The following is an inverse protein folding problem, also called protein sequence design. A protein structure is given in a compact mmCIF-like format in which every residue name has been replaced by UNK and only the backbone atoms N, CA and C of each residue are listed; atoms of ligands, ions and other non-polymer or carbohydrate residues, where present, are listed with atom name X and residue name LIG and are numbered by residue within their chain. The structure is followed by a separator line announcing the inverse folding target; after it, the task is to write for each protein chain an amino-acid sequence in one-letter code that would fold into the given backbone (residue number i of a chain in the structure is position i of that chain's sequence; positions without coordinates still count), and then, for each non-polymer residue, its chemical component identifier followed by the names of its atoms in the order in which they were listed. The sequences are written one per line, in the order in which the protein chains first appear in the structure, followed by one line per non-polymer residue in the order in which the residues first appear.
data_IF_267748292609
#
_entry.id   IF_267748292609
#
_cell.length_a   1.000
_cell.length_b   1.000
_cell.length_c   1.000
_cell.angle_alpha   90.00
_cell.angle_beta   90.00
_cell.angle_gamma   90.00
#
_symmetry.space_group_name_H-M   'P 1'
#
loop_
_entity.id
_entity.type
_entity.pdbx_description
1 polymer ?
#
# COMPACT_ATOMS: atom_id res chain seq x y z
N UNK A 1 -10.97 -13.94 9.30
CA UNK A 1 -9.92 -13.67 9.41
C UNK A 1 -9.09 -14.71 8.24
N UNK A 2 -9.04 -14.91 6.79
CA UNK A 2 -8.47 -15.61 6.19
C UNK A 2 -7.45 -16.06 6.82
N UNK A 3 -5.86 -15.27 6.79
CA UNK A 3 -4.97 -15.37 7.30
C UNK A 3 -4.64 -16.20 8.28
N UNK A 4 -5.33 -15.87 9.10
CA UNK A 4 -5.65 -17.04 10.68
C UNK A 4 -5.92 -18.29 10.18
N UNK A 5 -6.77 -18.82 9.54
CA UNK A 5 -7.18 -20.11 8.80
C UNK A 5 -5.78 -20.82 8.45
N UNK A 6 -5.36 -20.05 7.17
CA UNK A 6 -3.82 -20.51 6.42
C UNK A 6 -2.74 -20.72 7.78
N UNK A 7 -2.00 -19.96 8.87
CA UNK A 7 -1.17 -20.08 9.63
C UNK A 7 -2.00 -21.36 10.61
N UNK A 8 -3.75 -21.55 10.89
CA UNK A 8 -3.48 -22.46 11.06
C UNK A 8 -3.57 -23.86 10.52
N UNK A 9 -3.52 -23.95 9.43
CA UNK A 9 -2.83 -25.10 8.62
C UNK A 9 -1.64 -25.14 7.86
N UNK A 10 -0.88 -24.46 8.93
CA UNK A 10 0.71 -24.47 8.76
C UNK A 10 1.10 -23.86 8.20
N UNK A 11 0.70 -22.98 7.18
CA UNK A 11 1.02 -22.02 6.25
C UNK A 11 1.53 -20.50 7.41
N UNK A 12 2.82 -19.92 7.07
CA UNK A 12 2.86 -18.33 7.31
C UNK A 12 2.43 -17.40 6.46
N UNK A 13 1.81 -16.61 7.12
CA UNK A 13 1.13 -15.54 6.79
C UNK A 13 2.29 -14.71 6.79
N UNK A 14 1.93 -13.43 5.52
CA UNK A 14 2.90 -12.18 5.23
C UNK A 14 1.52 -11.51 5.52
N UNK A 15 1.34 -10.44 6.52
CA UNK A 15 0.65 -9.53 7.00
C UNK A 15 1.31 -8.17 6.32
N UNK A 16 1.16 -7.68 4.74
CA UNK A 16 1.69 -6.16 3.94
C UNK A 16 1.00 -5.17 4.74
N UNK A 17 1.66 -4.29 5.09
CA UNK A 17 1.27 -2.95 5.29
C UNK A 17 1.79 -1.60 4.83
N UNK A 18 0.73 -0.66 4.34
CA UNK A 18 1.10 0.05 3.14
C UNK A 18 1.89 1.87 3.55
N UNK A 19 2.93 1.29 4.27
CA UNK A 19 3.89 2.09 4.70
C UNK A 19 4.00 3.18 3.56
N UNK A 20 4.86 2.83 2.36
CA UNK A 20 4.89 3.47 1.16
C UNK A 20 3.54 4.15 0.65
N UNK A 21 2.62 3.61 0.56
CA UNK A 21 1.28 3.80 -0.15
C UNK A 21 0.42 4.66 0.95
N UNK A 22 0.75 4.42 1.89
CA UNK A 22 0.11 5.67 3.67
C UNK A 22 1.09 7.16 3.15
N UNK A 23 1.95 7.06 2.97
CA UNK A 23 2.78 8.21 2.40
C UNK A 23 2.25 9.15 1.34
N UNK A 24 1.70 8.26 0.13
CA UNK A 24 0.96 8.79 -1.21
C UNK A 24 -0.55 8.82 -0.97
N UNK A 25 -1.32 8.06 -0.11
CA UNK A 25 -2.87 7.92 0.23
C UNK A 25 -3.64 7.53 -1.24
N UNK A 26 -4.53 6.56 -1.05
CA UNK A 26 -5.20 6.18 -1.93
C UNK A 26 -6.02 6.79 -2.98
N UNK A 27 -6.11 7.00 -3.68
CA UNK A 27 -7.20 8.00 -4.52
C UNK A 27 -8.80 7.11 -4.30
N UNK A 28 -8.98 6.29 -4.00
CA UNK A 28 -9.94 5.21 -4.38
C UNK A 28 -11.45 6.05 -3.38
N UNK A 29 -12.58 6.36 -3.89
CA UNK A 29 -13.59 6.75 -2.96
C UNK A 29 -13.14 8.26 -2.63
N UNK A 30 -12.73 9.14 -3.17
CA UNK A 30 -12.31 10.49 -2.85
C UNK A 30 -12.55 11.05 -3.70
N UNK A 31 -13.50 12.46 -3.27
CA UNK A 31 -13.54 13.52 -4.23
C UNK A 31 -12.25 14.65 -4.83
N UNK A 32 -11.39 14.78 -3.07
CA UNK A 32 -10.30 15.43 -3.22
C UNK A 32 -9.29 14.54 -2.72
N UNK A 33 -7.96 15.55 -2.94
CA UNK A 33 -6.39 14.62 -2.63
C UNK A 33 -6.80 14.61 -1.11
N UNK A 34 -5.82 13.77 -0.95
CA UNK A 34 -5.21 13.11 0.38
C UNK A 34 -4.33 14.03 0.94
N UNK A 35 -4.31 14.77 2.29
CA UNK A 35 -3.57 15.03 3.41
C UNK A 35 -2.37 13.87 3.74
N UNK A 36 -0.89 13.99 2.72
CA UNK A 36 -0.04 13.45 2.99
C UNK A 36 0.40 13.22 4.41
N UNK A 37 0.44 11.83 4.81
CA UNK A 37 1.02 11.47 5.97
C UNK A 37 1.97 11.73 6.40
N UNK A 38 2.09 12.67 7.68
CA UNK A 38 4.32 12.27 8.10
C UNK A 38 4.51 11.36 8.56
N UNK A 39 6.02 10.93 8.54
CA UNK A 39 6.63 10.06 9.23
C UNK A 39 5.74 9.13 10.35
N UNK A 40 6.12 10.18 11.53
CA UNK A 40 5.46 10.19 12.75
C UNK A 40 4.43 9.13 12.78
N UNK A 41 3.04 10.08 12.22
CA UNK A 41 1.87 9.64 12.26
C UNK A 41 1.87 8.21 11.61
N UNK A 42 2.70 8.17 10.49
CA UNK A 42 2.63 6.24 9.59
C UNK A 42 3.34 5.22 10.82
N UNK A 43 4.19 5.89 11.27
CA UNK A 43 4.75 4.64 11.89
C UNK A 43 4.12 4.74 13.38
N UNK A 44 2.94 5.53 13.92
CA UNK A 44 1.99 5.18 14.90
C UNK A 44 0.92 4.30 14.28
N UNK A 45 0.62 4.27 13.16
CA UNK A 45 -0.65 3.80 12.30
C UNK A 45 -0.12 2.62 12.32
N UNK A 46 0.88 2.12 11.80
CA UNK A 46 1.63 0.97 11.56
C UNK A 46 1.85 0.03 12.86
N UNK A 47 2.13 0.75 14.05
CA UNK A 47 2.44 0.28 15.53
C UNK A 47 0.52 -0.21 15.89
N UNK A 48 -0.47 0.50 15.77
CA UNK A 48 -1.35 0.04 15.89
C UNK A 48 -2.20 -1.36 15.07
N UNK A 49 -1.96 -0.99 14.00
CA UNK A 49 -2.35 -2.20 12.94
C UNK A 49 -1.65 -3.34 13.44
N UNK A 50 -0.29 -3.31 13.73
CA UNK A 50 0.20 -4.36 14.03
C UNK A 50 -0.41 -5.11 15.73
N UNK A 51 -0.78 -4.01 16.16
CA UNK A 51 -1.29 -4.94 17.55
C UNK A 51 -2.94 -5.28 17.15
N UNK A 52 -3.43 -4.88 16.55
CA UNK A 52 -4.68 -5.40 16.22
C UNK A 52 -4.97 -6.80 15.44
N UNK A 53 -3.63 -7.00 14.56
CA UNK A 53 -3.61 -8.43 14.04
C UNK A 53 -2.88 -8.97 14.81
N UNK A 54 -2.22 -8.79 15.88
CA UNK A 54 -1.63 -9.89 16.53
C UNK A 54 -2.87 -10.51 17.72
N UNK A 55 -3.77 -9.67 17.59
CA UNK A 55 -5.02 -10.62 18.25
C UNK A 55 -5.56 -11.86 17.75
N UNK A 56 -5.15 -12.20 16.04
CA UNK A 56 -5.30 -12.68 15.04
C UNK A 56 -4.70 -13.98 14.84
N UNK A 57 -3.41 -13.11 14.67
CA UNK A 57 -1.97 -13.92 14.14
C UNK A 57 -0.89 -14.47 15.36
N UNK A 58 -0.45 -15.36 15.10
CA UNK A 58 1.00 -15.09 15.57
C UNK A 58 2.13 -15.02 14.97
N UNK A 59 2.56 -13.36 15.71
CA UNK A 59 4.06 -13.43 15.22
C UNK A 59 4.87 -13.24 16.09
N UNK A 60 5.05 -14.11 17.34
CA UNK A 60 5.93 -13.59 18.71
C UNK A 60 6.21 -15.23 18.65
N UNK A 61 5.74 -16.16 18.38
CA UNK A 61 6.54 -17.52 18.77
C UNK A 61 7.54 -17.71 17.95
N UNK A 62 8.10 -19.05 18.52
CA UNK A 62 9.23 -19.75 17.29
C UNK A 62 8.24 -20.58 16.39
N UNK A 63 7.40 -21.13 16.24
CA UNK A 63 7.21 -21.97 15.01
C UNK A 63 7.22 -21.28 14.08
N UNK A 64 7.55 -22.16 12.91
CA UNK A 64 8.32 -22.07 11.66
C UNK A 64 6.82 -21.12 10.81
N UNK A 65 5.70 -21.10 11.13
CA UNK A 65 4.71 -20.90 10.59
C UNK A 65 3.91 -19.43 10.91
N UNK A 66 5.04 -19.01 11.93
CA UNK A 66 4.70 -17.51 12.69
C UNK A 66 4.80 -16.47 11.54
N UNK A 67 3.22 -15.64 11.40
CA UNK A 67 3.26 -14.79 10.82
C UNK A 67 4.32 -13.81 10.52
N UNK A 68 4.24 -12.98 9.55
CA UNK A 68 5.56 -11.84 9.24
C UNK A 68 4.78 -10.57 8.55
N UNK A 69 4.67 -9.64 9.80
CA UNK A 69 4.69 -8.50 9.29
C UNK A 69 5.72 -7.82 8.42
N UNK A 70 4.75 -6.90 7.24
CA UNK A 70 5.77 -7.08 5.76
C UNK A 70 5.37 -5.17 6.07
N UNK A 71 6.29 -4.42 5.44
CA UNK A 71 6.04 -2.89 4.90
C UNK A 71 6.48 -2.61 3.51
N UNK A 72 6.04 -2.26 2.90
CA UNK A 72 6.54 -2.16 1.23
C UNK A 72 7.20 -0.73 1.43
N UNK A 73 7.04 0.05 2.55
CA UNK A 73 8.04 1.61 2.78
C UNK A 73 9.60 0.86 3.13
N UNK A 74 9.81 -0.58 3.20
CA UNK A 74 10.90 -0.74 3.18
C UNK A 74 12.09 -0.74 1.86
N UNK A 75 11.19 -1.45 1.20
CA UNK A 75 11.87 -1.55 -0.27
C UNK A 75 11.45 -0.16 -1.40
N UNK A 76 10.63 0.14 -1.06
CA UNK A 76 10.55 1.54 -1.94
C UNK A 76 11.12 2.29 -1.82
N UNK A 77 11.45 3.08 -0.33
CA UNK A 77 12.09 4.13 -0.03
C UNK A 77 13.71 4.40 -0.70
N UNK A 78 14.39 3.13 -0.52
CA UNK A 78 15.58 2.78 -1.81
C UNK A 78 15.78 3.21 -3.03
N UNK A 79 14.19 3.39 -3.73
CA UNK A 79 13.84 3.24 -5.25
C UNK A 79 14.50 5.02 -5.16
N UNK A 80 15.39 5.63 -5.89
CA UNK A 80 15.84 6.43 -6.47
C UNK A 80 14.38 6.71 -7.60
N UNK A 81 13.78 8.16 -7.86
CA UNK A 81 12.84 8.47 -9.22
C UNK A 81 13.38 7.94 -10.75
N UNK A 82 14.66 7.60 -10.96
CA UNK A 82 14.83 7.43 -12.33
C UNK A 82 15.02 6.33 -12.36
N UNK A 83 15.45 5.23 -11.24
CA UNK A 83 15.70 4.02 -11.26
C UNK A 83 13.91 3.25 -10.56
N UNK A 84 13.04 3.91 -10.22
CA UNK A 84 11.44 3.10 -10.07
C UNK A 84 11.41 3.69 -11.66
N UNK A 85 11.18 4.89 -12.33
CA UNK A 85 10.86 4.99 -13.49
C UNK A 85 11.22 3.90 -14.90
N UNK A 86 12.92 3.89 -14.74
CA UNK A 86 13.52 2.67 -15.56
C UNK A 86 12.85 1.48 -15.55
N UNK A 87 13.11 0.72 -13.90
CA UNK A 87 12.78 -0.47 -13.87
C UNK A 87 11.64 -0.98 -13.65
N UNK A 88 10.37 -0.25 -13.17
CA UNK A 88 9.16 -0.42 -12.86
C UNK A 88 7.90 0.37 -13.75
N UNK A 89 8.74 1.83 -14.25
CA UNK A 89 7.40 2.55 -15.51
C UNK A 89 7.83 1.72 -16.11
N UNK A 90 8.82 1.01 -17.08
CA UNK A 90 8.71 0.47 -18.57
C UNK A 90 7.35 -0.60 -18.35
N UNK A 91 7.01 -1.65 -17.51
CA UNK A 91 6.00 -2.55 -17.49
C UNK A 91 5.04 -2.11 -17.31
N UNK A 92 4.06 -1.14 -17.01
CA UNK A 92 3.29 -0.67 -16.84
C UNK A 92 3.06 0.51 -18.19
N UNK A 93 2.09 0.53 -18.75
CA UNK A 93 1.44 1.69 -19.66
C UNK A 93 0.32 2.55 -19.24
N UNK A 94 0.64 3.68 -19.50
CA UNK A 94 -0.22 4.55 -19.38
C UNK A 94 -1.75 4.46 -19.40
N UNK A 95 -1.73 4.09 -20.85
CA UNK A 95 -3.35 3.58 -20.76
C UNK A 95 -3.94 2.44 -20.11
N UNK A 96 -3.11 1.45 -19.33
CA UNK A 96 -3.77 0.36 -18.21
C UNK A 96 -3.68 1.32 -17.35
N UNK A 97 -3.22 2.05 -16.58
CA UNK A 97 -2.99 3.22 -15.60
C UNK A 97 -4.31 4.01 -15.82
N UNK A 98 -4.49 4.30 -16.68
CA UNK A 98 -5.71 5.84 -17.11
C UNK A 98 -6.95 4.87 -16.92
N UNK A 99 -7.40 3.27 -17.42
CA UNK A 99 -7.84 2.46 -17.54
C UNK A 99 -8.85 1.74 -15.92
N UNK A 100 -8.28 2.19 -15.61
CA UNK A 100 -8.93 2.05 -13.50
C UNK A 100 -9.88 2.81 -13.07
N UNK A 101 -10.79 2.11 -12.65
CA UNK A 101 -12.09 3.61 -12.33
C UNK A 101 -12.40 4.56 -11.35
N UNK A 102 -10.86 4.28 -10.19
CA UNK A 102 -10.60 5.69 -9.47
C UNK A 102 -9.78 6.96 -10.47
N UNK A 103 -9.38 6.55 -11.79
CA UNK A 103 -8.38 7.21 -12.51
C UNK A 103 -9.64 8.10 -13.37
N UNK A 104 -10.21 7.17 -13.97
CA UNK A 104 -11.75 7.46 -14.72
C UNK A 104 -12.25 8.56 -14.09
N UNK A 105 -12.76 8.20 -13.35
CA UNK A 105 -14.10 8.99 -12.40
C UNK A 105 -13.16 10.51 -11.84
N UNK A 106 -12.00 10.28 -11.47
CA UNK A 106 -11.34 11.95 -11.07
C UNK A 106 -11.15 12.72 -12.46
N UNK A 107 -10.81 11.71 -13.55
CA UNK A 107 -10.18 12.55 -14.82
C UNK A 107 -12.00 12.91 -15.84
N UNK A 108 -13.01 12.11 -15.08
CA UNK A 108 -14.52 12.70 -15.89
C UNK A 108 -14.99 13.65 -15.19
N UNK A 109 -14.33 14.51 -14.25
CA UNK A 109 -14.63 15.80 -13.40
C UNK A 109 -16.06 15.38 -12.47
N UNK A 110 -16.25 14.38 -12.08
CA UNK A 110 -16.81 14.07 -11.09
C UNK A 110 -16.10 14.35 -9.48
N UNK A 111 -14.75 14.94 -9.97
CA UNK A 111 -13.55 15.17 -8.58
C UNK A 111 -13.98 16.88 -9.13
N UNK A 112 -13.24 17.77 -7.56
CA UNK A 112 -13.27 19.32 -7.90
C UNK A 112 -11.82 19.42 -8.08
N UNK A 113 -10.93 18.71 -7.51
CA UNK A 113 -9.47 18.92 -8.37
C UNK A 113 -9.28 18.01 -8.76
N UNK A 114 -8.39 18.08 -10.12
CA UNK A 114 -8.44 16.77 -10.93
C UNK A 114 -6.94 15.46 -10.51
N UNK A 115 -7.00 14.92 -10.99
CA UNK A 115 -6.01 13.91 -10.43
C UNK A 115 -4.36 14.25 -10.18
N UNK A 116 -3.88 14.37 -9.33
CA UNK A 116 -2.15 14.87 -9.12
C UNK A 116 -1.41 13.77 -9.47
N UNK A 117 -0.18 13.61 -9.95
CA UNK A 117 0.46 12.64 -10.08
C UNK A 117 1.52 11.43 -9.18
N UNK A 118 0.99 12.69 -7.53
CA UNK A 118 1.24 11.46 -6.66
C UNK A 118 -0.09 10.55 -6.54
N UNK A 119 -1.34 10.76 -6.63
CA UNK A 119 -1.96 9.59 -6.49
C UNK A 119 -2.12 9.21 -7.82
N UNK A 120 -1.77 9.88 -8.93
CA UNK A 120 -1.81 9.02 -10.22
C UNK A 120 -0.96 7.39 -10.28
N UNK A 121 0.42 8.07 -9.08
CA UNK A 121 1.38 6.87 -9.08
C UNK A 121 1.05 5.83 -8.01
N UNK A 122 -0.20 5.96 -7.28
CA UNK A 122 -0.26 5.02 -6.49
C UNK A 122 -0.49 3.93 -6.30
N UNK A 123 -0.93 3.34 -7.77
CA UNK A 123 -1.38 2.16 -7.95
C UNK A 123 -0.29 1.40 -8.46
N UNK A 124 1.09 2.23 -8.49
CA UNK A 124 2.73 1.17 -8.54
C UNK A 124 3.22 0.91 -7.69
N UNK A 125 2.49 1.39 -6.87
CA UNK A 125 3.33 1.26 -5.31
C UNK A 125 2.57 0.02 -4.24
N UNK A 126 1.56 -0.72 -4.97
CA UNK A 126 0.55 -1.65 -4.25
C UNK A 126 1.30 -2.70 -4.32
N UNK A 127 2.64 -3.18 -4.77
CA UNK A 127 3.35 -4.53 -5.34
C UNK A 127 3.17 -5.01 -4.12
#
# INVERSE_FOLDING_TARGET
MILRHFQRCGHKPLALIGGATGMIGDPSGKSAERNLLTEETLQRNLAGMKAQLSKFLDFDSDAPNRAELVNNYDWMKNFTFLDFAREVGKHITVNYMMAKDSVKKRLNGEARDGLSFTEFTYQLLQG
#
